data_IF_561134184274
#
_entry.id   IF_561134184274
#
_cell.length_a   1.000
_cell.length_b   1.000
_cell.length_c   1.000
_cell.angle_alpha   90.00
_cell.angle_beta   90.00
_cell.angle_gamma   90.00
#
_symmetry.space_group_name_H-M   'P 1'
#
loop_
_entity.id
_entity.type
_entity.pdbx_description
1 polymer ?
#
# COMPACT_ATOMS: atom_id res chain seq x y z
N UNK A 1 5.56 -12.22 11.62
CA UNK A 1 5.55 -13.26 10.85
C UNK A 1 5.26 -12.94 9.27
N UNK A 2 6.54 -13.97 8.78
CA UNK A 2 6.54 -13.38 7.34
C UNK A 2 5.51 -14.40 6.88
N UNK A 3 4.25 -13.39 5.46
CA UNK A 3 3.47 -14.11 4.73
C UNK A 3 3.96 -14.76 4.16
N UNK A 4 3.28 -16.01 3.73
CA UNK A 4 3.83 -16.59 2.73
C UNK A 4 2.71 -16.90 1.93
N UNK A 5 3.28 -15.78 0.55
CA UNK A 5 2.09 -15.74 -0.34
C UNK A 5 1.73 -16.73 -1.05
N UNK A 6 2.15 -18.57 -0.87
CA UNK A 6 1.55 -19.41 -1.77
C UNK A 6 0.70 -20.35 -0.70
N UNK A 7 0.25 -19.42 0.68
CA UNK A 7 -0.56 -19.97 1.35
C UNK A 7 -2.18 -20.31 1.30
N UNK A 8 -2.49 -19.22 0.11
CA UNK A 8 -3.90 -19.81 -0.38
C UNK A 8 -3.50 -20.43 -1.31
N UNK A 9 -2.49 -20.78 -2.41
CA UNK A 9 -2.35 -21.79 -3.90
C UNK A 9 -1.61 -22.88 -2.95
N UNK A 10 -1.41 -23.24 -1.77
CA UNK A 10 -1.17 -24.66 -0.96
C UNK A 10 0.26 -24.86 -1.61
N UNK A 11 0.98 -24.18 -2.08
CA UNK A 11 2.09 -24.27 -3.10
C UNK A 11 3.49 -23.32 -2.00
N UNK A 12 4.06 -24.04 -1.35
CA UNK A 12 5.70 -23.57 -0.67
C UNK A 12 6.56 -23.20 -1.84
N UNK A 13 6.78 -21.90 -1.95
CA UNK A 13 7.70 -20.84 -2.61
C UNK A 13 9.19 -20.43 -1.81
N UNK A 14 9.98 -21.27 -1.61
CA UNK A 14 11.23 -20.62 -1.14
C UNK A 14 11.71 -19.36 -1.60
N UNK A 15 11.21 -18.25 -1.81
CA UNK A 15 11.25 -17.23 -1.75
C UNK A 15 12.56 -16.57 -1.24
N UNK A 16 13.41 -15.65 -1.81
CA UNK A 16 14.37 -15.38 -1.12
C UNK A 16 13.88 -13.82 -0.16
N UNK A 17 13.60 -14.25 1.21
CA UNK A 17 13.56 -13.29 2.23
C UNK A 17 14.36 -12.65 2.91
N UNK A 18 14.24 -11.25 2.87
CA UNK A 18 15.36 -10.57 3.61
C UNK A 18 15.44 -11.28 5.16
N UNK A 19 17.14 -11.63 5.58
CA UNK A 19 17.39 -12.21 6.58
C UNK A 19 18.08 -11.29 7.59
N UNK A 20 17.71 -11.53 8.63
CA UNK A 20 18.34 -10.71 10.14
C UNK A 20 19.72 -11.24 10.14
N UNK A 21 20.59 -11.13 9.30
CA UNK A 21 22.09 -11.21 9.43
C UNK A 21 22.79 -10.53 10.53
N UNK A 22 22.44 -9.55 10.88
CA UNK A 22 23.04 -8.75 12.54
C UNK A 22 23.77 -8.23 11.73
N UNK A 23 24.06 -8.04 10.69
CA UNK A 23 25.22 -6.69 10.22
C UNK A 23 24.70 -6.07 9.35
N UNK A 24 23.94 -6.45 7.91
CA UNK A 24 23.15 -5.57 7.02
C UNK A 24 21.88 -5.00 7.46
N UNK A 25 21.56 -6.00 8.03
CA UNK A 25 19.69 -5.66 9.00
C UNK A 25 20.34 -6.65 10.05
N UNK A 26 20.69 -5.76 11.37
CA UNK A 26 20.70 -6.27 12.43
C UNK A 26 19.75 -6.01 13.46
N UNK A 27 18.54 -5.74 12.63
CA UNK A 27 17.74 -5.84 13.65
C UNK A 27 15.77 -6.09 12.84
N UNK A 28 14.87 -6.59 13.41
CA UNK A 28 13.49 -6.61 12.46
C UNK A 28 13.05 -5.61 12.15
N UNK A 29 12.66 -5.16 10.80
CA UNK A 29 11.93 -3.69 11.02
C UNK A 29 11.42 -3.15 11.87
N UNK A 30 10.24 -3.80 12.39
CA UNK A 30 9.37 -3.42 13.37
C UNK A 30 9.88 -2.89 14.57
N UNK A 31 10.68 -4.13 14.69
CA UNK A 31 11.63 -3.70 16.51
C UNK A 31 12.04 -2.63 15.77
N UNK A 32 12.57 -2.24 14.92
CA UNK A 32 14.25 -0.75 14.65
C UNK A 32 12.88 0.23 14.52
N UNK A 33 11.41 0.39 13.61
CA UNK A 33 10.70 1.30 13.82
C UNK A 33 10.09 1.49 15.10
N UNK A 34 9.37 0.62 16.05
CA UNK A 34 9.35 0.66 17.55
C UNK A 34 9.84 1.65 18.45
N UNK A 35 11.52 0.96 18.41
CA UNK A 35 12.46 1.61 19.17
C UNK A 35 13.04 3.28 18.46
N UNK A 36 12.09 3.20 17.48
CA UNK A 36 13.12 4.46 16.75
C UNK A 36 14.72 4.77 15.91
N UNK A 37 14.76 3.56 16.15
CA UNK A 37 16.01 3.33 15.63
C UNK A 37 16.00 3.38 14.00
N UNK A 38 15.60 4.73 13.11
CA UNK A 38 15.81 4.70 11.68
C UNK A 38 16.91 5.87 11.37
N UNK A 39 16.99 6.58 10.06
CA UNK A 39 17.72 7.66 10.01
C UNK A 39 16.17 8.82 9.96
N UNK A 40 16.67 10.23 9.82
CA UNK A 40 16.52 10.69 9.94
C UNK A 40 16.28 11.92 8.64
N UNK A 41 15.32 11.01 7.85
CA UNK A 41 15.43 11.12 5.95
C UNK A 41 13.67 11.55 6.01
N UNK A 42 13.62 12.74 4.72
CA UNK A 42 12.02 12.67 4.30
C UNK A 42 11.59 11.11 3.52
N UNK A 43 10.47 10.84 3.62
CA UNK A 43 9.87 9.67 3.30
C UNK A 43 8.65 10.22 2.14
N UNK A 44 8.50 9.33 1.09
CA UNK A 44 7.53 9.70 0.15
C UNK A 44 7.57 8.06 0.28
N UNK A 45 6.14 7.51 0.30
CA UNK A 45 4.96 6.02 0.58
C UNK A 45 4.39 5.71 0.13
N UNK A 46 3.44 5.23 -0.65
CA UNK A 46 1.71 4.78 -0.73
C UNK A 46 2.08 3.26 -1.12
N UNK A 47 0.38 3.74 -1.96
CA UNK A 47 -0.18 1.98 -2.14
C UNK A 47 -1.32 2.46 -3.57
N UNK A 48 -1.51 1.19 -4.33
CA UNK A 48 -2.30 1.44 -5.41
C UNK A 48 -3.50 0.60 -4.65
N UNK A 49 -4.60 1.20 -5.52
CA UNK A 49 -6.06 0.61 -4.98
C UNK A 49 -6.21 -0.93 -4.46
N UNK A 50 -5.88 -1.53 -5.82
CA UNK A 50 -6.04 -3.47 -6.10
C UNK A 50 -5.02 -3.67 -5.30
N UNK A 51 -4.04 -3.54 -4.84
CA UNK A 51 -2.59 -4.21 -4.54
C UNK A 51 -2.63 -5.61 -4.63
N UNK A 52 -3.94 -6.38 -4.12
CA UNK A 52 -3.90 -7.65 -3.76
C UNK A 52 -4.03 -8.35 -5.09
N UNK A 53 -4.95 -7.98 -6.55
CA UNK A 53 -5.48 -8.56 -7.44
C UNK A 53 -4.48 -9.86 -8.42
N UNK A 54 -3.33 -8.92 -8.32
CA UNK A 54 -2.39 -9.98 -9.11
C UNK A 54 -2.12 -11.61 -8.55
N UNK A 55 -2.71 -11.23 -7.31
CA UNK A 55 -2.16 -12.49 -6.10
C UNK A 55 -3.16 -13.44 -5.73
N UNK A 56 -4.58 -13.22 -5.85
CA UNK A 56 -5.62 -13.98 -5.53
C UNK A 56 -6.09 -15.09 -6.46
N UNK A 57 -6.37 -16.01 -5.94
CA UNK A 57 -6.75 -17.57 -6.73
C UNK A 57 -8.03 -17.41 -7.23
N UNK A 58 -8.36 -17.69 -8.52
CA UNK A 58 -9.53 -17.62 -9.20
C UNK A 58 -10.46 -19.06 -8.78
N UNK A 59 -11.75 -18.88 -8.44
CA UNK A 59 -12.68 -19.69 -8.67
C UNK A 59 -12.05 -20.25 -6.89
N UNK A 60 -11.69 -20.09 -5.97
CA UNK A 60 -11.45 -20.15 -4.73
C UNK A 60 -13.19 -20.21 -3.86
N UNK A 61 -13.72 -21.17 -3.06
CA UNK A 61 -14.74 -20.94 -2.33
C UNK A 61 -14.47 -20.55 -1.40
N UNK A 62 -15.79 -19.95 -0.74
CA UNK A 62 -15.36 -19.35 0.73
C UNK A 62 -15.29 -20.15 1.58
N UNK A 63 -15.72 -21.62 1.81
CA UNK A 63 -15.11 -22.18 3.02
C UNK A 63 -13.21 -22.92 2.70
N UNK A 64 -12.82 -22.50 1.46
CA UNK A 64 -11.34 -22.58 1.34
C UNK A 64 -10.85 -21.28 1.49
N UNK A 65 -11.26 -20.67 1.22
CA UNK A 65 -10.66 -19.16 1.91
C UNK A 65 -10.89 -18.85 3.39
N UNK A 66 -11.46 -19.05 3.99
CA UNK A 66 -11.77 -19.32 5.37
C UNK A 66 -10.82 -20.77 6.07
N UNK A 67 -11.04 -21.66 5.85
CA UNK A 67 -10.03 -22.67 6.21
C UNK A 67 -8.45 -22.44 6.05
N UNK A 68 -8.23 -21.68 4.69
CA UNK A 68 -7.21 -20.83 4.55
C UNK A 68 -6.39 -20.03 5.59
N UNK A 69 -7.10 -19.00 6.36
CA UNK A 69 -7.25 -18.17 7.20
C UNK A 69 -6.66 -18.89 8.44
N UNK A 70 -7.59 -19.68 8.71
CA UNK A 70 -7.61 -20.37 10.11
C UNK A 70 -6.52 -21.36 10.37
N UNK A 71 -5.67 -22.30 8.87
CA UNK A 71 -4.80 -22.68 8.94
C UNK A 71 -3.39 -21.68 9.21
N UNK A 72 -3.22 -20.65 8.68
CA UNK A 72 -2.38 -19.78 8.41
C UNK A 72 -2.49 -18.97 10.45
N UNK A 73 -3.24 -18.66 10.37
CA UNK A 73 -3.39 -17.50 11.57
C UNK A 73 -3.79 -17.96 13.27
N UNK A 74 -4.41 -19.72 12.70
CA UNK A 74 -5.31 -20.21 13.98
C UNK A 74 -6.61 -19.68 13.68
N UNK A 75 -7.59 -20.11 14.64
CA UNK A 75 -8.68 -20.51 14.37
C UNK A 75 -9.35 -19.02 15.23
N UNK A 76 -8.84 -18.55 15.91
CA UNK A 76 -9.20 -17.24 16.58
C UNK A 76 -8.53 -16.06 15.72
N UNK A 77 -7.54 -15.82 15.68
CA UNK A 77 -7.17 -14.83 14.76
C UNK A 77 -7.86 -15.01 13.15
N UNK A 78 -7.99 -16.37 12.50
CA UNK A 78 -8.63 -16.48 11.43
C UNK A 78 -10.37 -16.56 11.65
N UNK A 79 -10.98 -16.28 12.56
CA UNK A 79 -12.22 -16.00 12.79
C UNK A 79 -12.40 -14.29 12.72
N UNK A 80 -11.51 -13.46 13.46
CA UNK A 80 -11.29 -12.04 13.45
C UNK A 80 -11.25 -11.46 11.83
N UNK A 81 -9.88 -12.14 11.28
CA UNK A 81 -9.56 -12.23 10.49
C UNK A 81 -11.55 -12.06 9.21
N UNK A 82 -12.04 -13.32 9.25
CA UNK A 82 -13.31 -13.37 8.05
C UNK A 82 -14.21 -12.05 8.64
N UNK A 83 -14.71 -11.68 9.99
CA UNK A 83 -15.08 -10.25 10.55
C UNK A 83 -14.83 -9.33 9.81
N UNK A 84 -13.76 -9.19 9.81
CA UNK A 84 -12.75 -8.31 9.63
C UNK A 84 -12.91 -7.90 7.51
N UNK A 85 -13.31 -8.73 6.99
CA UNK A 85 -13.38 -9.28 5.63
C UNK A 85 -14.69 -10.03 5.47
N UNK A 86 -15.59 -9.23 5.68
CA UNK A 86 -16.71 -10.08 5.45
C UNK A 86 -16.95 -10.57 4.08
N UNK A 87 -17.82 -11.86 3.84
CA UNK A 87 -18.13 -12.16 2.03
C UNK A 87 -19.90 -12.13 2.49
N UNK A 88 -20.70 -11.46 1.93
CA UNK A 88 -21.99 -10.91 1.78
C UNK A 88 -21.72 -10.88 -0.24
N UNK A 89 -22.86 -9.78 0.02
CA UNK A 89 -23.37 -9.35 -1.60
C UNK A 89 -23.09 -8.63 -2.32
N UNK A 90 -22.29 -8.00 -1.07
CA UNK A 90 -21.10 -6.58 -1.88
C UNK A 90 -19.91 -7.16 -2.05
N UNK A 91 -19.34 -7.80 -1.36
CA UNK A 91 -18.30 -8.22 -0.82
C UNK A 91 -18.18 -9.89 -1.33
N UNK A 92 -17.98 -10.26 -2.90
CA UNK A 92 -17.50 -11.70 -2.95
C UNK A 92 -16.12 -12.07 -2.49
N UNK A 93 -16.17 -13.44 -2.72
CA UNK A 93 -15.26 -14.29 -1.94
C UNK A 93 -13.49 -13.24 -2.97
N UNK A 94 -14.02 -13.13 -4.04
CA UNK A 94 -12.67 -12.70 -5.04
C UNK A 94 -12.04 -11.02 -4.08
N UNK A 95 -13.20 -10.45 -4.35
CA UNK A 95 -13.13 -9.03 -3.83
C UNK A 95 -12.33 -9.16 -2.32
N UNK A 96 -12.79 -10.20 -1.27
CA UNK A 96 -12.04 -10.36 -0.08
C UNK A 96 -10.62 -10.16 -0.23
N UNK A 97 -10.59 -11.50 -1.00
CA UNK A 97 -8.99 -11.67 -1.28
C UNK A 97 -8.01 -10.54 -1.89
N UNK A 98 -8.81 -10.00 -2.69
CA UNK A 98 -7.83 -8.72 -3.14
C UNK A 98 -7.45 -7.75 -2.10
N UNK A 99 -8.60 -7.46 -1.37
CA UNK A 99 -8.57 -6.82 -0.01
C UNK A 99 -7.66 -7.24 0.94
N UNK A 100 -7.89 -8.77 1.64
CA UNK A 100 -7.00 -9.22 2.49
C UNK A 100 -5.74 -9.41 2.01
N UNK A 101 -5.41 -9.86 0.96
CA UNK A 101 -3.64 -10.28 0.00
C UNK A 101 -3.29 -8.90 0.00
N UNK A 102 -4.09 -7.57 -0.35
CA UNK A 102 -3.33 -6.23 -0.36
C UNK A 102 -3.24 -5.66 0.65
N UNK A 103 -3.83 -5.97 1.69
CA UNK A 103 -3.68 -5.27 3.34
C UNK A 103 -2.71 -6.19 3.52
N UNK A 104 -2.50 -7.37 3.74
CA UNK A 104 -1.68 -8.30 4.46
C UNK A 104 0.04 -8.12 3.77
N UNK A 105 0.03 -7.53 2.65
CA UNK A 105 1.03 -7.62 1.52
C UNK A 105 2.29 -6.74 1.38
N UNK A 106 1.25 -5.22 1.63
CA UNK A 106 1.34 -3.96 0.87
C UNK A 106 0.76 -2.87 2.48
N UNK A 107 -0.49 -2.80 2.39
CA UNK A 107 -1.07 -1.52 3.23
C UNK A 107 -0.69 -1.67 4.31
N UNK A 108 -0.63 -2.75 5.07
CA UNK A 108 -0.41 -2.78 6.89
C UNK A 108 1.41 -2.18 6.84
N UNK A 109 2.16 -2.77 5.93
CA UNK A 109 3.31 -2.08 6.05
C UNK A 109 3.56 -0.85 5.73
N UNK A 110 2.76 -0.35 4.82
CA UNK A 110 2.75 1.24 4.73
C UNK A 110 1.94 2.05 5.52
N UNK A 111 1.29 1.47 6.28
CA UNK A 111 0.42 2.41 7.28
C UNK A 111 1.44 2.02 8.58
N UNK A 112 2.31 1.04 9.00
CA UNK A 112 2.93 1.28 10.28
C UNK A 112 4.27 2.21 9.78
N UNK A 113 4.39 1.87 8.51
CA UNK A 113 5.65 3.08 8.29
C UNK A 113 5.25 4.23 8.25
N UNK A 114 4.03 5.18 7.87
CA UNK A 114 3.60 6.05 8.01
C UNK A 114 3.92 6.35 9.38
N UNK A 115 2.85 5.59 10.54
CA UNK A 115 2.42 6.19 11.49
C UNK A 115 4.00 6.55 12.09
N UNK A 116 5.00 5.35 11.83
CA UNK A 116 6.18 5.20 13.12
C UNK A 116 6.90 6.51 12.47
N UNK A 117 7.38 6.42 11.42
CA UNK A 117 8.28 7.80 10.57
C UNK A 117 7.81 9.20 10.73
N UNK A 118 6.61 9.54 10.48
CA UNK A 118 5.62 10.84 10.75
C UNK A 118 6.04 11.37 12.45
N UNK A 119 6.55 10.51 12.72
CA UNK A 119 7.06 10.95 14.61
C UNK A 119 8.27 11.73 14.37
N UNK A 120 8.91 11.73 13.68
CA UNK A 120 10.20 12.12 13.73
C UNK A 120 10.73 12.67 11.97
N UNK A 121 10.12 12.63 10.99
CA UNK A 121 10.29 12.79 9.46
C UNK A 121 9.30 13.64 8.91
N UNK A 122 9.73 14.00 7.74
CA UNK A 122 8.60 14.48 6.92
C UNK A 122 8.26 13.49 6.02
N UNK A 123 7.18 12.93 6.31
CA UNK A 123 6.50 11.64 5.99
C UNK A 123 5.30 12.54 4.73
N UNK A 124 5.30 11.86 3.56
CA UNK A 124 4.29 12.38 2.41
C UNK A 124 3.23 10.57 1.51
N UNK A 125 2.28 10.81 1.91
CA UNK A 125 1.46 9.59 1.71
C UNK A 125 0.51 9.97 0.25
N UNK A 126 0.94 9.04 -0.38
CA UNK A 126 -0.13 9.03 -1.75
C UNK A 126 -0.71 7.57 -1.70
N UNK A 127 -2.01 7.67 -2.72
CA UNK A 127 -3.07 6.76 -2.96
C UNK A 127 -2.66 6.60 -4.69
N UNK A 128 -2.32 5.97 -4.96
CA UNK A 128 -2.80 5.89 -6.84
C UNK A 128 -4.22 4.90 -6.93
N UNK A 129 -4.88 6.15 -7.47
CA UNK A 129 -5.90 5.73 -7.75
C UNK A 129 -6.54 5.61 -9.37
N UNK A 130 -5.86 5.86 -10.25
CA UNK A 130 -5.85 6.30 -11.82
C UNK A 130 -5.82 5.11 -12.30
N UNK A 131 -6.92 4.35 -13.15
CA UNK A 131 -7.27 3.51 -13.69
C UNK A 131 -7.32 3.84 -15.03
N UNK A 132 -6.53 2.92 -16.58
CA UNK A 132 -7.03 2.61 -17.69
C UNK A 132 -7.75 1.55 -17.99
N UNK A 133 -8.29 0.48 -17.10
CA UNK A 133 -8.82 -0.61 -17.50
C UNK A 133 -10.32 -0.77 -16.20
N UNK A 134 -11.22 -0.53 -16.47
CA UNK A 134 -12.53 -0.85 -15.52
C UNK A 134 -12.47 -0.40 -14.26
N UNK A 135 -11.79 0.62 -13.94
CA UNK A 135 -11.58 1.09 -12.44
C UNK A 135 -10.99 0.04 -11.68
N UNK A 136 -9.95 -0.83 -11.89
CA UNK A 136 -8.86 -1.33 -11.41
C UNK A 136 -7.49 -1.13 -11.75
N UNK A 137 -6.53 -0.63 -10.52
CA UNK A 137 -5.26 -0.64 -10.32
C UNK A 137 -4.81 -1.66 -9.41
N UNK A 138 -3.91 -1.78 -10.25
CA UNK A 138 -3.12 -3.61 -9.68
C UNK A 138 -1.83 -2.91 -8.88
N UNK A 139 -1.77 -3.89 -8.40
CA UNK A 139 -0.07 -3.76 -7.94
C UNK A 139 1.08 -3.83 -9.32
N UNK A 140 1.99 -2.61 -8.67
CA UNK A 140 3.00 -1.64 -9.48
C UNK A 140 2.28 -0.73 -10.74
N UNK A 141 1.36 -0.26 -10.33
CA UNK A 141 0.33 0.72 -11.70
C UNK A 141 0.72 1.75 -11.87
N UNK A 142 1.46 2.40 -10.72
CA UNK A 142 1.83 4.07 -11.00
C UNK A 142 3.43 4.07 -11.56
N UNK A 143 4.25 2.62 -11.55
CA UNK A 143 5.27 2.95 -12.39
C UNK A 143 5.60 3.75 -13.68
N UNK A 144 4.89 3.52 -14.81
CA UNK A 144 4.90 3.91 -15.75
C UNK A 144 4.43 5.42 -15.61
N UNK A 145 4.08 5.42 -14.44
CA UNK A 145 3.55 7.56 -14.55
C UNK A 145 4.56 7.87 -13.54
N UNK A 146 5.02 7.23 -12.64
CA UNK A 146 6.38 7.54 -11.89
C UNK A 146 7.43 7.96 -12.27
N UNK A 147 7.93 6.85 -13.58
CA UNK A 147 9.58 6.69 -14.04
C UNK A 147 8.71 8.03 -15.73
N UNK A 148 7.70 7.99 -16.14
CA UNK A 148 7.40 8.91 -17.39
C UNK A 148 7.73 7.96 -18.39
N UNK A 149 7.43 6.64 -18.13
CA UNK A 149 7.78 5.66 -19.13
C UNK A 149 6.57 5.20 -20.16
N UNK A 150 5.10 5.68 -20.24
CA UNK A 150 4.36 5.34 -20.83
C UNK A 150 4.94 5.29 -22.38
N UNK A 151 3.91 4.64 -23.23
CA UNK A 151 4.25 4.58 -24.56
C UNK A 151 3.78 5.55 -25.23
N UNK A 152 3.88 5.64 -27.14
CA UNK A 152 3.31 6.60 -27.95
C UNK A 152 1.24 6.24 -27.89
N UNK A 153 1.07 5.38 -27.51
CA UNK A 153 0.02 4.72 -27.73
C UNK A 153 -1.14 5.21 -26.88
N UNK A 154 -0.47 5.92 -25.75
CA UNK A 154 -0.95 6.27 -24.30
C UNK A 154 -2.04 7.61 -24.89
N UNK A 155 -3.33 7.33 -24.39
CA UNK A 155 -3.75 8.52 -24.29
C UNK A 155 -3.40 10.08 -23.36
N UNK A 156 -3.87 10.78 -24.17
CA UNK A 156 -3.62 12.46 -23.35
C UNK A 156 -3.70 12.59 -21.99
N UNK A 157 -4.87 11.62 -21.57
CA UNK A 157 -5.12 11.72 -20.30
C UNK A 157 -4.08 11.22 -19.61
N UNK A 158 -3.60 10.05 -19.91
CA UNK A 158 -3.00 9.07 -19.61
C UNK A 158 -1.30 10.20 -19.52
N UNK A 159 -1.14 10.99 -20.01
CA UNK A 159 0.29 11.41 -19.99
C UNK A 159 0.22 12.34 -19.43
N UNK A 160 -1.33 13.80 -19.37
CA UNK A 160 -1.01 14.07 -18.46
C UNK A 160 -1.14 13.89 -16.73
N UNK A 161 -1.69 12.81 -16.54
CA UNK A 161 -1.51 11.86 -14.97
C UNK A 161 -0.15 12.04 -14.47
N UNK A 162 0.91 11.10 -15.88
CA UNK A 162 2.20 10.85 -15.72
C UNK A 162 3.09 12.12 -15.90
N UNK A 163 2.38 13.14 -16.19
CA UNK A 163 3.05 14.34 -16.16
C UNK A 163 3.54 14.88 -14.68
N UNK A 164 1.73 14.82 -13.94
CA UNK A 164 1.68 15.16 -12.34
C UNK A 164 2.61 14.65 -11.76
N UNK A 165 2.24 12.94 -11.70
CA UNK A 165 2.92 12.06 -10.93
C UNK A 165 4.38 12.15 -11.06
N UNK A 166 5.01 12.35 -12.30
CA UNK A 166 6.49 12.37 -12.49
C UNK A 166 7.18 13.66 -12.20
N UNK A 167 6.16 14.63 -11.93
CA UNK A 167 6.74 16.11 -11.01
C UNK A 167 7.09 16.14 -10.15
N UNK A 168 5.75 15.01 -9.64
CA UNK A 168 5.38 15.40 -7.87
C UNK A 168 6.81 14.53 -7.20
N UNK A 169 6.95 13.43 -8.30
CA UNK A 169 8.23 12.65 -7.53
C UNK A 169 9.87 12.80 -8.04
N UNK A 170 9.86 13.75 -9.11
CA UNK A 170 11.09 14.43 -9.15
C UNK A 170 11.18 15.54 -8.46
N UNK A 171 10.18 16.56 -8.33
CA UNK A 171 10.41 17.35 -6.97
C UNK A 171 11.33 16.94 -5.44
N UNK A 172 9.82 15.36 -5.02
CA UNK A 172 10.67 15.17 -3.95
C UNK A 172 11.92 14.52 -3.55
N UNK A 173 12.70 14.04 -5.07
CA UNK A 173 13.76 13.48 -4.90
C UNK A 173 14.75 14.71 -4.54
N UNK A 174 14.33 16.10 -5.55
CA UNK A 174 15.59 17.26 -5.57
C UNK A 174 15.42 17.97 -4.05
N UNK A 175 13.86 17.80 -3.11
CA UNK A 175 14.33 19.09 -2.26
C UNK A 175 13.17 18.11 -1.16
N UNK A 176 13.14 16.98 -0.85
CA UNK A 176 12.17 16.32 0.13
C UNK A 176 11.01 16.88 0.04
N UNK A 177 10.39 17.64 -0.44
CA UNK A 177 8.92 17.94 -0.93
C UNK A 177 8.72 18.00 -2.23
N UNK A 178 7.32 17.26 -2.25
CA UNK A 178 7.35 17.61 -3.57
C UNK A 178 6.27 18.49 -4.20
N UNK A 179 6.15 19.56 -3.44
CA UNK A 179 4.96 20.82 -4.04
C UNK A 179 6.12 21.73 -4.47
N UNK A 180 7.22 21.60 -4.63
CA UNK A 180 8.39 22.56 -4.76
C UNK A 180 8.99 22.34 -6.24
N UNK A 181 8.57 23.68 -7.26
CA UNK A 181 9.28 23.85 -8.25
C UNK A 181 9.46 25.59 -8.24
N UNK A 182 8.76 25.88 -7.22
CA UNK A 182 8.51 27.59 -7.26
C UNK A 182 8.16 28.54 -8.21
N UNK A 183 7.12 27.88 -9.04
CA UNK A 183 6.86 28.57 -10.39
C UNK A 183 5.03 28.89 -10.28
N UNK A 184 4.73 26.90 -10.17
CA UNK A 184 3.42 26.86 -10.26
C UNK A 184 3.03 26.86 -8.80
N UNK A 185 1.96 28.34 -8.62
CA UNK A 185 1.44 28.69 -8.19
C UNK A 185 -0.49 27.90 -7.97
N UNK A 186 -0.71 26.91 -9.13
CA UNK A 186 -2.06 26.29 -9.13
C UNK A 186 -1.98 24.56 -8.80
N UNK A 187 -1.24 24.06 -8.47
CA UNK A 187 -0.95 22.73 -7.80
C UNK A 187 -1.58 22.86 -7.18
N UNK A 188 -2.69 21.53 -6.22
CA UNK A 188 -3.16 21.24 -5.37
C UNK A 188 -1.91 20.60 -3.76
N UNK A 189 -1.73 21.49 -3.18
CA UNK A 189 -0.84 21.25 -2.10
C UNK A 189 -1.17 19.75 -1.48
N UNK A 190 0.04 18.76 -1.49
CA UNK A 190 0.05 17.85 -0.80
C UNK A 190 0.82 18.05 0.04
N UNK A 191 -0.31 18.10 0.98
CA UNK A 191 0.28 17.88 3.17
C UNK A 191 0.91 16.91 3.12
N UNK A 192 1.82 17.32 4.65
CA UNK A 192 2.51 15.82 5.11
C UNK A 192 1.72 15.10 5.84
N UNK A 193 1.91 13.61 5.99
CA UNK A 193 1.03 12.98 6.78
C UNK A 193 1.33 13.36 8.08
N UNK A 194 0.79 13.49 8.60
CA UNK A 194 0.34 13.26 10.55
C UNK A 194 -0.57 12.12 10.84
N UNK A 195 -0.31 11.51 11.78
CA UNK A 195 -0.82 10.37 12.14
C UNK A 195 -2.54 10.72 13.49
N UNK A 196 -2.37 12.06 13.48
CA UNK A 196 -3.90 12.87 13.86
C UNK A 196 -4.49 13.12 12.91
N UNK A 197 -4.48 13.52 11.22
CA UNK A 197 -4.88 14.11 10.25
C UNK A 197 -5.14 13.04 9.52
N UNK A 198 -3.91 11.66 8.84
CA UNK A 198 -4.27 11.23 8.04
C UNK A 198 -4.29 11.06 6.82
N UNK A 199 -4.06 12.38 6.10
CA UNK A 199 -4.24 12.78 4.60
C UNK A 199 -3.15 12.11 3.68
N UNK A 200 -4.25 11.63 2.89
CA UNK A 200 -3.06 10.93 1.52
C UNK A 200 -3.22 11.72 0.24
N UNK A 201 -2.18 11.90 -0.10
CA UNK A 201 -2.73 12.84 -1.67
C UNK A 201 -3.06 11.67 -2.85
N UNK A 202 -4.24 11.64 -3.60
CA UNK A 202 -4.93 10.52 -4.28
C UNK A 202 -4.47 11.16 -5.56
N UNK A 203 -3.76 10.33 -6.37
CA UNK A 203 -3.52 10.39 -7.91
C UNK A 203 -4.59 9.90 -8.43
N UNK A 204 -5.46 10.69 -9.27
CA UNK A 204 -6.33 10.12 -10.01
C UNK A 204 -6.64 11.03 -11.11
N UNK A 205 -7.59 10.86 -12.09
CA UNK A 205 -7.84 11.75 -12.84
C UNK A 205 -7.78 13.17 -12.89
N UNK A 206 -8.27 13.52 -11.60
CA UNK A 206 -8.04 14.48 -10.84
C UNK A 206 -7.45 14.50 -9.47
N UNK A 207 -6.37 15.01 -9.24
CA UNK A 207 -5.86 14.79 -8.16
C UNK A 207 -6.87 15.46 -6.75
N UNK A 208 -6.56 14.66 -5.61
CA UNK A 208 -7.16 15.05 -4.30
C UNK A 208 -6.52 14.92 -3.10
N UNK A 209 -6.85 15.45 -2.22
CA UNK A 209 -6.11 15.43 -0.94
C UNK A 209 -7.59 14.72 0.06
N UNK A 210 -7.37 13.95 0.83
CA UNK A 210 -8.49 12.74 1.28
C UNK A 210 -7.47 11.74 2.62
N UNK A 211 -8.73 11.37 2.87
CA UNK A 211 -8.75 10.81 4.55
C UNK A 211 -7.95 9.34 3.80
N UNK A 212 -7.06 8.90 4.91
CA UNK A 212 -6.28 7.58 4.38
C UNK A 212 -8.02 6.71 4.76
N UNK A 213 -8.54 6.28 3.62
CA UNK A 213 -9.72 5.51 4.09
C UNK A 213 -9.47 4.10 4.38
N UNK A 214 -8.25 3.34 4.17
CA UNK A 214 -8.33 1.92 4.84
C UNK A 214 -7.43 1.75 6.40
N UNK A 215 -7.40 2.96 6.71
CA UNK A 215 -6.26 3.15 7.98
C UNK A 215 -7.26 1.98 9.37
N UNK A 216 -8.72 2.45 9.44
CA UNK A 216 -9.25 1.89 10.25
C UNK A 216 -9.45 0.12 10.37
N UNK A 217 -9.04 -0.08 8.96
CA UNK A 217 -9.24 -1.58 8.68
C UNK A 217 -7.86 -1.97 8.63
N UNK A 218 -6.92 -1.00 8.46
CA UNK A 218 -5.42 -1.69 8.86
C UNK A 218 -5.14 -1.63 10.39
N UNK A 219 -5.72 -0.73 11.25
CA UNK A 219 -5.91 -0.49 12.47
C UNK A 219 -5.84 -2.01 13.02
N UNK A 220 -7.13 -1.91 12.98
CA UNK A 220 -7.61 -3.52 13.39
C UNK A 220 -6.92 -4.77 13.13
N UNK A 221 -6.34 -4.69 11.67
CA UNK A 221 -5.62 -5.69 11.36
C UNK A 221 -4.11 -5.84 11.65
N UNK A 222 -3.61 -4.71 12.08
CA UNK A 222 -2.43 -4.82 12.82
C UNK A 222 -2.43 -5.48 14.18
N UNK A 223 -3.84 -5.24 15.04
CA UNK A 223 -4.27 -5.68 16.09
C UNK A 223 -4.18 -7.30 16.22
N UNK A 224 -4.75 -7.44 15.25
CA UNK A 224 -5.23 -9.23 15.15
C UNK A 224 -3.53 -9.95 14.76
N UNK A 225 -2.58 -9.48 14.13
CA UNK A 225 -1.88 -9.63 13.35
C UNK A 225 -0.30 -9.81 14.16
N UNK A 226 -0.78 -8.67 14.98
CA UNK A 226 0.57 -8.64 16.16
C UNK A 226 0.42 -8.71 17.26
#
# INVERSE_FOLDING_TARGET
ASFDYDFIKGKTYNYLKPNFDGVVLPHDPYKALASHKFPKVEVMIGYNTHEGINFVQDGIKEQDFIKALNNHFGQDKGQLLKELYPIDKEHDVLTCQVEFLGDIMFNLGTKIFLDKLSEKNKVYAYHFDFSTRNGVVPHISELPYTFNTLNEKSSDLQKDVADIVHKRFVNFIKTGDPNTDGKQKTLLRWPKYESKHKYVFKFDTFSTVESYQLYDRLDKLEQIIY
#
